data_IF_318378375856
#
_entry.id   IF_318378375856
#
_cell.length_a   1.000
_cell.length_b   1.000
_cell.length_c   1.000
_cell.angle_alpha   90.00
_cell.angle_beta   90.00
_cell.angle_gamma   90.00
#
_symmetry.space_group_name_H-M   'P 1'
#
loop_
_entity.id
_entity.type
_entity.pdbx_description
1 polymer ?
#
# COMPACT_ATOMS: atom_id res chain seq x y z
N UNK A 1 24.66 33.01 16.47
CA UNK A 1 24.69 31.50 16.24
C UNK A 1 25.19 31.12 15.58
N UNK A 2 26.42 30.19 15.27
CA UNK A 2 26.80 29.71 14.07
C UNK A 2 26.24 27.97 13.69
N UNK A 3 25.74 27.77 12.73
CA UNK A 3 25.22 26.79 11.84
C UNK A 3 26.63 26.25 11.32
N UNK A 4 26.13 24.75 11.41
CA UNK A 4 27.44 23.77 10.89
C UNK A 4 26.60 23.01 9.96
N UNK A 5 26.33 22.91 8.88
CA UNK A 5 26.52 21.55 7.68
C UNK A 5 27.42 20.81 7.38
N UNK A 6 27.18 19.89 7.51
CA UNK A 6 28.11 19.09 6.80
C UNK A 6 27.32 18.28 5.84
N UNK A 7 28.63 18.43 4.80
CA UNK A 7 28.55 18.37 3.37
C UNK A 7 29.26 17.00 3.40
N UNK A 8 28.99 15.94 2.88
CA UNK A 8 29.72 15.24 2.50
C UNK A 8 29.51 14.70 0.95
N UNK A 9 30.49 14.80 -0.17
CA UNK A 9 30.01 14.17 -1.43
C UNK A 9 30.93 13.17 -1.60
N UNK A 10 30.40 12.61 -2.77
CA UNK A 10 31.20 11.23 -3.40
C UNK A 10 31.20 11.37 -4.60
N UNK A 11 32.09 11.92 -5.66
CA UNK A 11 32.73 12.39 -7.19
C UNK A 11 32.96 10.73 -7.33
N UNK A 12 31.87 10.21 -8.34
CA UNK A 12 32.33 8.98 -9.44
C UNK A 12 32.63 9.67 -10.88
N UNK A 13 34.30 9.05 -11.13
CA UNK A 13 34.92 9.60 -12.01
C UNK A 13 34.90 8.78 -12.89
N UNK A 14 33.98 9.32 -14.18
CA UNK A 14 33.84 8.48 -15.29
C UNK A 14 34.80 8.49 -16.07
N UNK A 15 35.50 7.65 -16.57
CA UNK A 15 36.42 7.41 -18.16
C UNK A 15 35.81 6.53 -19.10
N UNK A 16 35.42 7.22 -20.05
CA UNK A 16 35.61 5.67 -21.56
C UNK A 16 36.01 6.27 -22.14
N UNK A 17 35.94 5.45 -23.16
CA UNK A 17 36.44 5.59 -24.63
C UNK A 17 37.38 4.39 -25.12
N UNK A 18 37.72 3.61 -25.74
CA UNK A 18 36.50 3.30 -27.42
C UNK A 18 37.46 2.03 -28.06
N UNK A 19 36.49 1.07 -28.57
CA UNK A 19 36.76 0.05 -29.17
C UNK A 19 37.69 -0.37 -30.55
N UNK A 20 38.14 -1.23 -31.29
CA UNK A 20 37.26 -2.40 -31.47
C UNK A 20 38.56 -3.52 -32.24
N UNK A 21 37.47 -4.65 -32.83
CA UNK A 21 37.86 -5.74 -33.89
C UNK A 21 38.14 -6.94 -33.29
N UNK A 22 37.93 -7.74 -33.84
CA UNK A 22 37.42 -9.45 -34.27
C UNK A 22 39.19 -9.75 -34.35
N UNK A 23 39.15 -11.03 -33.40
CA UNK A 23 40.40 -12.27 -33.92
C UNK A 23 39.78 -13.59 -33.32
N UNK A 24 39.95 -14.78 -33.95
CA UNK A 24 39.78 -16.10 -33.76
C UNK A 24 40.75 -16.29 -33.57
N UNK A 25 41.13 -17.12 -32.61
CA UNK A 25 42.28 -18.54 -32.00
C UNK A 25 41.27 -19.63 -31.51
N UNK A 26 41.63 -20.79 -32.29
CA UNK A 26 41.61 -22.06 -31.44
C UNK A 26 41.78 -22.41 -30.47
N UNK A 27 41.47 -23.20 -29.48
CA UNK A 27 41.55 -24.40 -28.68
C UNK A 27 42.50 -25.07 -27.99
N UNK A 28 42.82 -24.85 -26.64
CA UNK A 28 44.02 -25.19 -25.74
C UNK A 28 42.93 -26.06 -24.39
N UNK A 29 42.85 -27.05 -24.21
CA UNK A 29 42.10 -27.70 -23.34
C UNK A 29 42.74 -27.04 -21.76
N UNK A 30 41.93 -26.71 -21.10
CA UNK A 30 41.85 -26.57 -19.76
C UNK A 30 40.50 -27.49 -18.69
N UNK A 31 41.65 -28.66 -17.98
CA UNK A 31 40.99 -29.39 -17.06
C UNK A 31 39.89 -28.62 -15.99
N UNK A 32 39.07 -29.09 -15.75
CA UNK A 32 38.33 -28.29 -14.93
C UNK A 32 38.66 -28.08 -13.34
N UNK A 33 38.91 -27.04 -13.32
CA UNK A 33 39.14 -26.61 -11.38
C UNK A 33 37.89 -26.34 -11.08
N UNK A 34 36.76 -26.91 -10.32
CA UNK A 34 35.41 -27.39 -10.00
C UNK A 34 35.70 -26.28 -8.74
N UNK A 35 35.71 -24.73 -8.75
CA UNK A 35 35.48 -23.99 -7.52
C UNK A 35 34.48 -23.77 -7.75
N UNK A 36 33.19 -24.54 -7.21
CA UNK A 36 31.81 -24.46 -7.17
C UNK A 36 31.50 -23.62 -5.36
N UNK A 37 31.78 -22.22 -5.69
CA UNK A 37 31.39 -21.44 -4.43
C UNK A 37 30.49 -20.36 -4.98
N UNK A 38 29.41 -20.86 -4.71
CA UNK A 38 28.24 -19.11 -4.18
C UNK A 38 26.72 -19.94 -4.60
N UNK A 39 26.39 -20.93 -4.26
CA UNK A 39 24.91 -20.81 -3.93
C UNK A 39 24.28 -20.90 -2.83
N UNK A 40 24.16 -20.73 -1.49
CA UNK A 40 23.71 -20.49 -0.32
C UNK A 40 22.54 -19.48 -0.22
N UNK A 41 23.63 -17.97 -0.93
CA UNK A 41 22.19 -16.90 -0.80
C UNK A 41 21.43 -16.64 -1.73
N UNK A 42 21.60 -17.27 -3.00
CA UNK A 42 20.27 -16.91 -3.88
C UNK A 42 19.28 -18.06 -3.67
N UNK A 43 19.21 -18.99 -2.87
CA UNK A 43 18.18 -19.98 -2.97
C UNK A 43 17.77 -19.50 -1.28
N UNK A 44 18.08 -19.04 -0.47
CA UNK A 44 17.33 -18.46 0.70
C UNK A 44 16.63 -17.66 0.78
N UNK A 45 16.75 -16.71 -0.55
CA UNK A 45 15.84 -15.28 -1.10
C UNK A 45 14.77 -16.03 -1.46
N UNK A 46 14.61 -17.19 -2.20
CA UNK A 46 13.81 -17.81 -2.68
C UNK A 46 12.04 -18.33 -2.27
N UNK A 47 12.65 -19.32 -0.74
CA UNK A 47 12.01 -19.15 0.18
C UNK A 47 11.55 -18.79 1.35
N UNK A 48 11.96 -17.77 1.82
CA UNK A 48 11.89 -16.70 2.74
C UNK A 48 11.34 -15.49 2.27
N UNK A 49 10.06 -14.90 2.44
CA UNK A 49 9.20 -14.01 1.99
C UNK A 49 9.74 -12.93 2.88
N UNK A 50 10.51 -12.81 3.83
CA UNK A 50 10.95 -11.52 4.57
C UNK A 50 12.18 -11.11 4.36
N UNK A 51 12.89 -12.14 3.36
CA UNK A 51 14.42 -11.95 3.49
C UNK A 51 15.14 -10.39 2.58
N UNK A 52 14.24 -9.88 1.96
CA UNK A 52 14.06 -8.45 1.35
C UNK A 52 14.29 -7.63 2.27
N UNK A 53 13.46 -8.01 3.63
CA UNK A 53 13.41 -6.97 4.66
C UNK A 53 14.71 -7.38 5.78
N UNK A 54 15.52 -8.05 5.51
CA UNK A 54 16.74 -7.93 6.36
C UNK A 54 16.54 -9.37 7.11
N UNK A 55 15.87 -10.41 6.99
CA UNK A 55 15.27 -11.52 8.20
C UNK A 55 16.11 -12.60 7.26
N UNK A 56 17.21 -13.17 7.90
CA UNK A 56 17.34 -14.27 7.29
C UNK A 56 16.66 -15.54 7.68
N UNK A 57 16.32 -15.71 8.72
CA UNK A 57 15.16 -16.63 9.32
C UNK A 57 13.89 -16.15 9.15
N UNK A 58 12.85 -16.64 8.92
CA UNK A 58 11.35 -16.16 9.20
C UNK A 58 10.79 -16.79 10.27
N UNK A 59 11.20 -17.36 11.22
CA UNK A 59 10.81 -17.57 12.61
C UNK A 59 11.05 -16.11 13.21
N UNK A 60 12.33 -15.64 13.09
CA UNK A 60 12.13 -14.09 13.37
C UNK A 60 11.47 -13.35 13.65
N UNK A 61 10.43 -12.86 12.55
CA UNK A 61 9.48 -12.00 12.39
C UNK A 61 8.01 -13.11 12.85
N UNK A 62 7.80 -14.04 12.38
CA UNK A 62 6.67 -14.63 13.07
C UNK A 62 6.94 -15.09 14.31
N UNK A 63 7.80 -15.08 15.13
CA UNK A 63 8.06 -15.64 16.71
C UNK A 63 7.64 -13.92 17.20
N UNK A 64 8.05 -13.03 16.75
CA UNK A 64 7.91 -11.59 16.91
C UNK A 64 6.54 -11.01 16.76
N UNK A 65 5.70 -11.41 15.88
CA UNK A 65 4.67 -11.06 15.32
C UNK A 65 3.72 -11.66 16.43
N UNK A 66 3.64 -12.79 16.65
CA UNK A 66 3.08 -13.95 17.56
C UNK A 66 3.03 -12.96 19.19
N UNK A 67 4.65 -12.61 19.56
CA UNK A 67 4.79 -11.93 20.56
C UNK A 67 3.82 -10.98 20.65
N UNK A 68 3.95 -9.52 20.06
CA UNK A 68 3.39 -8.63 19.94
C UNK A 68 1.51 -8.46 19.71
N UNK A 69 1.47 -9.37 18.55
CA UNK A 69 -0.09 -9.77 18.79
C UNK A 69 -0.92 -10.22 20.35
N UNK A 70 0.13 -11.00 20.61
CA UNK A 70 -0.17 -11.46 21.84
C UNK A 70 -0.44 -10.05 23.08
N UNK A 71 0.93 -9.32 22.74
CA UNK A 71 0.87 -8.75 24.35
C UNK A 71 -0.12 -7.13 23.99
N UNK A 72 -0.71 -6.76 22.62
CA UNK A 72 -1.97 -6.32 22.25
C UNK A 72 -3.02 -6.53 22.66
N UNK A 73 -3.30 -8.02 22.60
CA UNK A 73 -4.61 -8.69 22.86
C UNK A 73 -4.39 -8.61 24.65
N UNK A 74 -3.67 -8.93 25.29
CA UNK A 74 -3.39 -9.25 26.83
C UNK A 74 -3.93 -7.49 27.27
N UNK A 75 -3.52 -6.56 26.32
CA UNK A 75 -4.13 -5.29 27.01
C UNK A 75 -2.41 -4.60 27.44
N UNK A 76 -1.23 -5.56 27.59
CA UNK A 76 -0.54 -4.83 28.31
C UNK A 76 0.31 -4.24 27.44
N UNK A 77 0.28 -2.74 27.67
CA UNK A 77 0.35 -1.92 27.19
C UNK A 77 2.19 -1.57 27.32
N UNK A 78 2.55 -1.81 28.66
CA UNK A 78 4.32 -2.03 28.69
C UNK A 78 5.45 -3.33 27.97
N UNK A 79 4.29 -3.70 27.91
CA UNK A 79 4.94 -5.22 27.19
C UNK A 79 5.16 -4.75 25.40
N UNK A 80 4.09 -4.23 25.19
CA UNK A 80 4.32 -3.74 23.49
C UNK A 80 5.07 -2.65 23.78
N UNK A 81 5.49 -1.91 24.75
CA UNK A 81 6.52 -0.64 24.42
C UNK A 81 7.99 -1.54 24.73
N UNK A 82 8.25 -2.45 25.38
CA UNK A 82 9.08 -3.51 25.03
C UNK A 82 10.08 -3.66 23.74
N UNK A 83 8.51 -4.09 23.13
CA UNK A 83 8.94 -4.34 21.70
C UNK A 83 8.89 -3.39 20.33
N UNK A 84 9.50 -1.64 20.83
CA UNK A 84 8.99 -0.65 19.59
C UNK A 84 10.65 -0.15 20.27
N UNK A 85 11.08 0.19 18.76
CA UNK A 85 12.00 0.91 18.59
C UNK A 85 12.01 2.60 18.75
N UNK A 86 13.04 3.48 19.43
CA UNK A 86 12.50 4.14 19.98
C UNK A 86 13.94 5.09 19.35
N UNK A 87 13.47 6.64 18.56
CA UNK A 87 12.00 7.04 18.37
C UNK A 87 11.25 6.43 17.48
N UNK A 88 10.40 6.22 18.07
CA UNK A 88 9.04 5.59 17.71
C UNK A 88 8.46 6.76 16.84
N UNK A 89 7.94 6.44 14.67
CA UNK A 89 7.53 7.53 14.45
C UNK A 89 5.82 6.77 14.33
N UNK A 90 5.40 7.62 14.93
CA UNK A 90 3.82 8.04 14.99
C UNK A 90 3.05 9.16 13.59
N UNK A 91 2.96 8.40 12.59
CA UNK A 91 2.39 9.31 12.00
C UNK A 91 1.08 9.46 11.55
N UNK A 92 0.49 10.81 11.61
CA UNK A 92 -1.27 10.96 11.46
C UNK A 92 -1.46 12.25 10.61
N UNK A 93 -2.29 12.66 9.63
CA UNK A 93 -3.04 13.12 9.22
C UNK A 93 -1.79 14.18 8.11
N UNK A 94 -1.13 13.18 7.91
CA UNK A 94 0.38 13.73 6.78
C UNK A 94 1.33 14.33 7.66
N UNK A 95 1.77 14.01 8.64
CA UNK A 95 2.86 14.56 9.41
C UNK A 95 3.31 13.10 10.56
N UNK A 96 4.59 13.62 10.62
CA UNK A 96 5.13 12.62 11.82
C UNK A 96 5.32 13.24 12.90
N UNK A 97 5.11 12.51 13.65
CA UNK A 97 5.29 12.73 15.46
C UNK A 97 6.11 11.89 16.27
N UNK A 98 7.54 11.66 16.35
CA UNK A 98 8.51 11.02 17.10
C UNK A 98 7.87 10.81 18.27
N UNK A 99 7.84 9.45 18.76
CA UNK A 99 7.81 9.29 20.17
C UNK A 99 9.24 8.78 20.92
N UNK A 100 9.70 9.22 22.23
CA UNK A 100 11.26 9.12 22.02
C UNK A 100 11.40 7.86 23.06
N UNK A 101 10.40 7.78 23.91
CA UNK A 101 10.21 7.51 25.07
C UNK A 101 9.53 5.99 25.23
N UNK A 102 9.77 4.67 26.02
CA UNK A 102 8.92 3.49 26.60
C UNK A 102 7.82 4.66 27.39
N UNK A 103 8.32 5.25 28.49
CA UNK A 103 7.06 6.05 29.31
C UNK A 103 5.90 7.06 28.24
N UNK A 104 6.69 7.75 27.59
CA UNK A 104 5.52 8.00 26.31
C UNK A 104 5.07 7.46 25.50
N UNK A 105 4.99 6.72 25.18
CA UNK A 105 4.70 5.21 24.42
C UNK A 105 3.33 4.88 25.11
N UNK A 106 3.72 4.14 26.48
CA UNK A 106 2.43 3.64 27.36
C UNK A 106 1.68 4.87 27.65
N UNK A 107 1.88 5.94 27.81
CA UNK A 107 1.21 7.21 28.62
C UNK A 107 0.13 7.62 27.10
N UNK A 108 0.60 7.59 25.83
CA UNK A 108 0.31 7.91 24.88
C UNK A 108 -0.65 6.47 24.29
N UNK A 109 -0.76 5.33 24.17
CA UNK A 109 -0.77 3.72 23.99
C UNK A 109 -2.15 4.12 22.99
N UNK A 110 -3.59 4.61 23.43
CA UNK A 110 -4.85 4.34 22.94
C UNK A 110 -4.55 5.34 21.53
N UNK A 111 -3.70 6.61 21.33
CA UNK A 111 -3.97 7.11 20.69
C UNK A 111 -2.77 7.16 19.36
N UNK A 112 -1.53 6.01 19.91
CA UNK A 112 -0.69 5.14 18.95
C UNK A 112 -1.39 4.82 18.97
N UNK A 113 -1.55 3.33 19.48
CA UNK A 113 -2.41 1.64 19.08
C UNK A 113 -3.80 2.00 19.09
N UNK A 114 -4.34 2.72 18.13
CA UNK A 114 -6.01 3.24 17.77
C UNK A 114 -6.47 1.56 18.09
N UNK A 115 -8.00 1.82 17.79
CA UNK A 115 -8.83 0.06 17.74
C UNK A 115 -8.11 0.03 16.65
N UNK A 116 -8.02 0.49 15.52
CA UNK A 116 -7.73 0.65 13.83
C UNK A 116 -6.34 -0.16 13.68
N UNK A 117 -5.63 0.19 14.11
CA UNK A 117 -4.17 -0.27 14.39
C UNK A 117 -4.14 -1.61 15.18
N UNK A 118 -4.44 -1.67 15.87
CA UNK A 118 -4.60 -3.08 16.74
C UNK A 118 -5.97 -4.06 16.45
N UNK A 119 -6.67 -3.92 15.34
CA UNK A 119 -7.80 -5.12 14.60
C UNK A 119 -6.94 -5.12 13.40
N UNK A 120 -5.75 -4.49 12.66
CA UNK A 120 -5.39 -4.92 11.40
C UNK A 120 -4.15 -5.44 12.35
N UNK A 121 -3.54 -4.99 12.92
CA UNK A 121 -1.74 -5.81 13.63
C UNK A 121 -2.76 -7.12 14.08
N UNK A 122 -3.87 -7.60 15.00
CA UNK A 122 -4.51 -8.94 15.24
C UNK A 122 -4.81 -9.80 14.27
N UNK A 123 -5.24 -9.34 12.79
CA UNK A 123 -5.66 -10.24 12.18
C UNK A 123 -4.38 -10.49 11.03
N UNK A 124 -3.30 -9.72 11.01
CA UNK A 124 -2.48 -9.83 9.96
C UNK A 124 -1.54 -11.28 10.42
N UNK A 125 -2.17 -12.03 9.31
CA UNK A 125 -1.08 -13.73 9.06
C UNK A 125 0.22 -13.06 8.37
N UNK A 126 1.14 -14.19 8.73
CA UNK A 126 2.57 -13.86 8.40
C UNK A 126 2.69 -14.02 7.13
N UNK A 127 2.29 -15.04 6.03
CA UNK A 127 1.75 -15.72 5.05
C UNK A 127 1.64 -14.33 4.07
N UNK A 128 0.67 -13.49 4.43
CA UNK A 128 -0.23 -12.26 3.95
C UNK A 128 0.65 -11.35 3.87
N UNK A 129 1.87 -10.95 5.14
CA UNK A 129 2.56 -9.83 5.08
C UNK A 129 3.37 -9.18 3.95
N UNK A 130 3.30 -8.19 3.51
CA UNK A 130 3.99 -7.20 2.44
C UNK A 130 5.36 -7.12 3.16
N UNK A 131 6.63 -7.10 2.50
CA UNK A 131 8.04 -7.51 2.72
C UNK A 131 8.71 -6.39 1.92
N UNK A 132 9.59 -5.49 2.14
CA UNK A 132 10.57 -5.06 1.09
C UNK A 132 11.69 -4.24 1.80
N UNK A 133 12.61 -3.63 1.65
CA UNK A 133 13.94 -3.10 2.34
C UNK A 133 13.50 -2.01 3.26
N UNK A 134 12.56 -1.85 4.17
CA UNK A 134 12.31 -0.73 4.82
C UNK A 134 11.54 -2.05 5.84
N UNK A 135 11.19 -2.71 5.97
CA UNK A 135 10.69 -3.91 6.74
C UNK A 135 9.54 -4.96 6.31
N UNK A 136 9.42 -5.23 7.45
CA UNK A 136 7.77 -5.46 6.80
C UNK A 136 6.66 -4.90 7.27
N UNK A 137 5.56 -4.59 6.75
CA UNK A 137 4.38 -4.04 6.45
C UNK A 137 3.39 -4.63 7.20
N UNK A 138 2.08 -4.21 8.47
CA UNK A 138 1.39 -5.22 9.25
C UNK A 138 -0.08 -4.18 8.84
N UNK A 139 -1.11 -4.91 8.57
CA UNK A 139 -2.60 -4.51 7.64
C UNK A 139 -2.15 -3.31 6.07
N UNK A 140 -2.87 -2.43 6.55
CA UNK A 140 -2.49 -1.74 4.57
C UNK A 140 -1.14 -0.73 5.01
N UNK A 141 -0.50 -0.58 5.87
CA UNK A 141 0.89 0.17 6.27
C UNK A 141 0.28 0.91 8.12
N UNK A 142 -0.95 0.36 8.82
CA UNK A 142 -0.50 0.98 9.89
C UNK A 142 0.57 0.50 11.19
N UNK A 143 1.48 -0.52 10.68
CA UNK A 143 2.45 -0.53 11.18
C UNK A 143 3.55 -1.22 10.56
N UNK A 144 5.15 -0.79 10.73
CA UNK A 144 6.16 -1.29 10.11
C UNK A 144 6.70 -1.86 11.29
N UNK A 145 7.20 -3.27 11.03
CA UNK A 145 8.58 -3.81 11.77
C UNK A 145 9.91 -4.00 11.09
N UNK A 146 10.45 -3.94 11.22
CA UNK A 146 12.34 -4.08 11.12
C UNK A 146 13.41 -4.90 12.31
N UNK A 147 14.32 -5.11 11.70
CA UNK A 147 15.99 -5.30 12.21
C UNK A 147 16.57 -4.20 12.43
N UNK A 148 16.43 -3.94 13.72
CA UNK A 148 17.13 -2.35 13.84
C UNK A 148 18.36 -2.99 15.28
N UNK A 149 19.74 -2.73 14.85
CA UNK A 149 20.64 -3.09 15.89
C UNK A 149 20.43 -4.31 16.17
N UNK A 150 20.30 -5.50 15.25
CA UNK A 150 20.13 -6.79 16.00
C UNK A 150 19.02 -7.00 16.68
N UNK A 151 17.88 -6.19 16.48
CA UNK A 151 16.60 -6.69 17.82
C UNK A 151 15.26 -6.78 16.45
N UNK A 152 14.70 -7.33 16.44
CA UNK A 152 12.69 -6.99 16.00
C UNK A 152 12.08 -6.38 16.42
N UNK A 153 11.65 -4.66 15.75
CA UNK A 153 11.15 -4.21 16.74
C UNK A 153 10.41 -3.14 15.42
N UNK A 154 9.11 -2.78 16.39
CA UNK A 154 8.02 -1.44 15.30
C UNK A 154 8.98 -0.24 15.56
N UNK A 155 9.06 0.09 14.22
CA UNK A 155 9.99 1.47 14.03
C UNK A 155 8.95 2.49 13.86
N UNK A 156 7.61 2.31 13.37
CA UNK A 156 6.14 3.06 12.86
C UNK A 156 4.86 2.44 12.88
N UNK A 157 4.39 3.80 13.22
CA UNK A 157 2.81 3.44 13.67
C UNK A 157 2.21 4.78 12.74
N UNK A 158 1.30 4.29 11.86
CA UNK A 158 0.70 5.32 11.12
C UNK A 158 -1.10 5.11 11.48
N UNK A 159 -1.59 6.42 11.64
CA UNK A 159 -2.99 6.49 12.14
C UNK A 159 -3.54 6.38 10.96
N UNK A 160 -3.99 5.76 10.06
CA UNK A 160 -5.03 5.96 9.23
C UNK A 160 -6.55 6.26 9.64
N UNK A 161 -7.02 6.83 9.00
CA UNK A 161 -8.23 7.59 9.35
C UNK A 161 -9.19 6.53 7.77
N UNK A 162 -10.29 6.20 8.36
CA UNK A 162 -11.34 5.68 7.26
C UNK A 162 -12.47 6.69 7.18
N UNK A 163 -12.38 7.55 6.28
CA UNK A 163 -13.38 8.68 5.74
C UNK A 163 -14.46 7.54 5.01
N UNK A 164 -14.55 6.49 4.99
CA UNK A 164 -15.31 5.84 3.85
C UNK A 164 -15.95 4.69 4.77
N UNK A 165 -15.92 4.58 5.81
CA UNK A 165 -16.30 3.57 6.58
C UNK A 165 -17.62 3.61 6.77
N UNK A 166 -18.82 5.04 6.79
CA UNK A 166 -19.97 4.95 6.67
C UNK A 166 -20.64 4.39 5.53
N UNK A 167 -19.99 4.20 4.14
CA UNK A 167 -20.08 3.67 2.84
C UNK A 167 -19.81 2.50 2.87
N UNK A 168 -19.38 1.76 4.26
CA UNK A 168 -18.79 0.43 3.80
C UNK A 168 -17.45 -0.28 3.36
N UNK A 169 -16.78 1.08 3.05
CA UNK A 169 -15.68 1.09 2.26
C UNK A 169 -14.99 0.42 3.20
N UNK A 170 -13.90 -0.42 3.44
CA UNK A 170 -13.48 -1.18 4.82
C UNK A 170 -11.52 -0.75 4.33
N UNK A 171 -11.30 0.17 3.14
CA UNK A 171 -9.94 0.27 3.02
C UNK A 171 -9.69 1.33 2.09
N UNK A 172 -9.65 2.42 2.95
CA UNK A 172 -9.23 3.62 2.20
C UNK A 172 -8.13 3.92 1.53
N UNK A 173 -7.13 3.13 1.73
CA UNK A 173 -5.83 3.31 0.54
C UNK A 173 -6.24 2.53 -0.17
N UNK A 174 -7.14 1.86 -0.69
CA UNK A 174 -7.46 0.90 -1.91
C UNK A 174 -8.88 1.87 -2.69
N UNK A 175 -9.50 2.33 -1.71
CA UNK A 175 -10.27 3.22 -2.50
C UNK A 175 -9.36 4.28 -3.18
N UNK A 176 -8.34 5.13 -2.37
CA UNK A 176 -7.72 6.34 -3.41
C UNK A 176 -6.79 5.58 -4.37
N UNK A 177 -6.36 4.61 -4.50
CA UNK A 177 -5.46 3.89 -5.39
C UNK A 177 -7.09 2.87 -6.73
N UNK A 178 -8.34 3.02 -6.28
CA UNK A 178 -9.42 3.14 -7.05
C UNK A 178 -9.90 4.04 -7.98
N UNK A 179 -9.99 4.99 -6.53
CA UNK A 179 -10.08 6.80 -7.56
C UNK A 179 -9.52 7.10 -8.33
N UNK A 180 -8.14 7.30 -7.96
CA UNK A 180 -7.30 7.78 -9.07
C UNK A 180 -6.98 7.01 -10.14
N UNK A 181 -7.16 5.69 -10.59
CA UNK A 181 -7.30 4.72 -11.84
C UNK A 181 -7.97 4.51 -12.63
N UNK A 182 -9.63 5.45 -11.76
CA UNK A 182 -10.73 5.31 -12.15
C UNK A 182 -10.62 7.27 -13.67
N UNK A 183 -10.05 8.02 -12.51
CA UNK A 183 -9.58 9.41 -13.04
C UNK A 183 -8.86 9.06 -14.34
N UNK A 184 -7.70 8.38 -14.25
CA UNK A 184 -6.67 8.15 -15.06
C UNK A 184 -7.61 7.55 -16.74
N UNK A 185 -8.13 6.30 -16.14
CA UNK A 185 -8.64 5.61 -17.33
C UNK A 185 -9.86 6.40 -18.06
N UNK A 186 -10.48 7.08 -17.62
CA UNK A 186 -11.14 7.91 -18.10
C UNK A 186 -11.17 8.88 -18.95
N UNK A 187 -9.59 9.69 -18.09
CA UNK A 187 -9.05 10.60 -18.92
C UNK A 187 -8.64 10.59 -20.24
N UNK A 188 -7.73 8.83 -20.60
CA UNK A 188 -7.38 8.17 -21.11
C UNK A 188 -8.61 7.40 -22.26
N UNK A 189 -9.71 8.08 -21.82
CA UNK A 189 -11.07 7.54 -22.49
C UNK A 189 -10.56 5.92 -22.38
N UNK A 190 -10.18 5.47 -21.75
CA UNK A 190 -9.93 3.84 -22.04
C UNK A 190 -11.57 2.79 -21.52
N UNK A 191 -12.16 2.60 -22.15
CA UNK A 191 -13.55 2.15 -22.07
C UNK A 191 -13.61 0.72 -21.56
N UNK A 192 -12.45 -0.13 -21.84
CA UNK A 192 -12.39 -1.15 -21.12
C UNK A 192 -11.68 -1.60 -20.06
N UNK A 193 -11.27 -0.30 -19.76
CA UNK A 193 -10.51 -0.50 -18.20
C UNK A 193 -11.72 0.34 -17.14
N UNK A 194 -12.32 1.71 -17.62
CA UNK A 194 -13.26 1.60 -16.96
C UNK A 194 -14.47 1.13 -16.95
N UNK A 195 -15.05 -0.52 -18.02
CA UNK A 195 -15.41 -1.17 -17.62
C UNK A 195 -15.20 -1.81 -16.89
N UNK A 196 -13.76 -2.56 -16.28
CA UNK A 196 -13.46 -3.38 -15.06
C UNK A 196 -13.76 -2.76 -13.98
N UNK A 197 -13.90 -1.36 -13.99
CA UNK A 197 -13.84 -0.53 -12.56
C UNK A 197 -15.53 -0.47 -12.34
N UNK A 198 -16.39 -1.37 -13.21
CA UNK A 198 -17.78 -0.98 -12.71
C UNK A 198 -18.48 -2.49 -11.90
N UNK A 199 -19.58 -2.26 -11.29
CA UNK A 199 -20.36 -3.10 -10.59
C UNK A 199 -21.24 -3.46 -11.85
N UNK A 200 -21.52 -5.00 -11.81
CA UNK A 200 -22.86 -5.02 -12.63
C UNK A 200 -23.72 -6.12 -11.75
N UNK A 201 -24.80 -5.88 -12.39
CA UNK A 201 -25.52 -4.88 -12.84
C UNK A 201 -25.40 -3.00 -12.30
N UNK A 202 -24.84 -2.27 -13.66
CA UNK A 202 -24.64 -0.86 -13.39
C UNK A 202 -26.10 -0.42 -13.01
N UNK A 203 -26.49 0.65 -12.13
CA UNK A 203 -27.71 1.78 -12.19
C UNK A 203 -27.43 2.49 -12.98
N UNK A 204 -28.15 3.16 -14.14
CA UNK A 204 -28.04 4.30 -14.50
C UNK A 204 -29.10 4.82 -14.48
N UNK A 205 -29.01 5.76 -14.01
CA UNK A 205 -30.44 7.13 -14.42
C UNK A 205 -30.21 8.29 -14.94
N UNK A 206 -31.37 8.58 -15.68
CA UNK A 206 -31.53 9.86 -16.53
C UNK A 206 -32.99 10.11 -17.14
N UNK A 207 -33.00 11.50 -16.29
CA UNK A 207 -34.30 12.50 -16.20
C UNK A 207 -35.37 11.46 -15.03
N UNK A 208 -35.31 11.06 -14.34
CA UNK A 208 -35.84 10.02 -13.12
C UNK A 208 -36.29 8.79 -13.73
N UNK A 209 -35.68 8.40 -15.10
CA UNK A 209 -35.77 6.70 -15.39
C UNK A 209 -34.52 5.86 -14.99
N UNK A 210 -34.54 5.01 -14.28
CA UNK A 210 -33.60 3.81 -14.17
C UNK A 210 -33.80 2.60 -14.88
N UNK A 211 -32.19 2.67 -15.78
CA UNK A 211 -31.97 1.58 -15.97
C UNK A 211 -30.98 0.53 -15.50
N UNK A 212 -30.54 -0.42 -15.81
CA UNK A 212 -29.43 -1.26 -15.41
C UNK A 212 -28.47 -1.77 -16.58
N UNK A 213 -26.95 -1.60 -16.76
CA UNK A 213 -26.48 -2.34 -17.70
C UNK A 213 -25.58 -3.50 -17.26
N UNK A 214 -26.49 -4.38 -17.66
CA UNK A 214 -26.27 -5.78 -17.05
C UNK A 214 -24.89 -6.38 -17.26
N UNK A 215 -24.13 -6.14 -18.06
CA UNK A 215 -22.92 -6.57 -18.67
C UNK A 215 -21.48 -5.51 -19.01
N UNK A 216 -20.71 -6.02 -18.88
CA UNK A 216 -19.32 -5.52 -19.50
C UNK A 216 -19.21 -4.67 -20.55
N UNK A 217 -19.59 -5.61 -21.55
CA UNK A 217 -19.89 -5.89 -23.02
C UNK A 217 -21.02 -4.50 -23.35
N UNK A 218 -21.83 -4.49 -22.48
CA UNK A 218 -22.91 -3.47 -22.80
C UNK A 218 -22.78 -2.46 -22.45
N UNK A 219 -22.09 -1.70 -21.44
CA UNK A 219 -21.22 -0.94 -21.00
C UNK A 219 -20.37 -0.03 -21.86
N UNK A 220 -19.28 -1.23 -21.89
CA UNK A 220 -18.79 -0.64 -23.45
C UNK A 220 -19.24 0.01 -24.60
N UNK A 221 -20.17 -1.31 -25.07
CA UNK A 221 -21.38 -0.35 -26.17
C UNK A 221 -22.24 1.22 -26.04
N UNK A 222 -22.12 1.01 -24.79
CA UNK A 222 -23.25 2.07 -24.48
C UNK A 222 -22.50 3.12 -23.81
N UNK A 223 -20.75 3.17 -23.84
CA UNK A 223 -19.87 4.19 -23.04
C UNK A 223 -19.69 5.32 -23.00
N UNK A 224 -20.50 5.74 -23.97
CA UNK A 224 -20.44 7.58 -24.75
C UNK A 224 -21.49 8.15 -24.54
N UNK A 225 -22.60 7.35 -24.43
CA UNK A 225 -23.80 7.72 -23.52
C UNK A 225 -24.01 7.42 -22.09
N UNK A 226 -23.72 6.40 -21.31
CA UNK A 226 -23.47 5.99 -20.13
C UNK A 226 -22.63 7.66 -19.22
N UNK A 227 -20.69 7.46 -19.58
CA UNK A 227 -20.37 8.22 -19.15
C UNK A 227 -20.57 9.50 -20.32
N UNK A 228 -21.14 10.54 -20.17
CA UNK A 228 -21.25 11.84 -20.84
C UNK A 228 -19.97 12.47 -20.47
N UNK A 229 -20.15 14.08 -21.41
CA UNK A 229 -19.14 14.59 -21.20
C UNK A 229 -18.99 15.08 -19.51
N UNK A 230 -20.63 15.57 -19.25
CA UNK A 230 -20.78 16.30 -17.76
C UNK A 230 -19.83 15.21 -16.92
N UNK A 231 -20.12 14.17 -16.85
CA UNK A 231 -19.94 12.92 -15.97
C UNK A 231 -18.42 12.34 -16.00
N UNK A 232 -17.43 12.82 -16.93
CA UNK A 232 -16.03 12.75 -17.12
C UNK A 232 -15.89 13.96 -16.59
N UNK A 233 -16.29 14.80 -17.35
CA UNK A 233 -15.98 16.60 -16.48
C UNK A 233 -16.19 16.64 -14.59
N UNK A 234 -17.25 15.79 -14.20
CA UNK A 234 -17.02 16.14 -12.99
C UNK A 234 -15.74 14.99 -12.30
N UNK A 235 -15.66 13.93 -12.88
CA UNK A 235 -15.02 12.90 -12.47
C UNK A 235 -13.23 13.74 -12.33
N UNK A 236 -13.28 14.03 -13.21
CA UNK A 236 -12.18 14.27 -13.47
C UNK A 236 -11.71 15.59 -12.68
N UNK A 237 -12.64 16.18 -12.13
CA UNK A 237 -12.22 17.69 -11.43
C UNK A 237 -12.28 17.37 -9.72
N UNK A 238 -12.92 15.94 -9.52
CA UNK A 238 -13.03 16.09 -8.11
C UNK A 238 -11.91 15.90 -7.08
N UNK A 239 -11.67 16.05 -6.62
CA UNK A 239 -10.71 16.09 -5.62
C UNK A 239 -11.47 14.40 -4.52
N UNK A 240 -10.36 13.82 -3.96
CA UNK A 240 -10.59 12.95 -3.02
C UNK A 240 -11.10 13.65 -1.69
N UNK A 241 -10.64 14.42 -1.53
CA UNK A 241 -10.52 14.97 0.35
C UNK A 241 -12.14 15.75 0.43
N UNK A 242 -12.34 16.41 -0.94
CA UNK A 242 -13.39 17.21 -0.83
C UNK A 242 -14.92 16.12 -1.62
N UNK A 243 -14.65 14.46 -1.51
CA UNK A 243 -16.04 13.81 -1.74
C UNK A 243 -16.79 13.67 -0.76
N UNK A 244 -18.06 13.44 -1.00
CA UNK A 244 -18.83 13.39 0.03
C UNK A 244 -19.30 12.04 0.20
N UNK A 245 -19.57 11.30 1.12
CA UNK A 245 -19.28 10.04 1.95
C UNK A 245 -21.10 9.53 2.52
N UNK A 246 -21.42 9.31 2.31
CA UNK A 246 -22.32 8.55 3.31
C UNK A 246 -22.91 6.67 3.18
N UNK A 247 -24.29 6.63 3.91
CA UNK A 247 -24.35 5.00 3.71
C UNK A 247 -24.42 4.20 2.31
N UNK A 248 -25.03 4.96 1.79
CA UNK A 248 -25.30 4.77 -0.27
C UNK A 248 -24.06 4.64 -0.78
N UNK A 249 -22.95 5.16 -0.32
CA UNK A 249 -21.68 5.16 -1.19
C UNK A 249 -20.71 6.26 -1.00
N UNK A 250 -19.92 6.48 -2.15
CA UNK A 250 -19.06 7.64 -2.17
C UNK A 250 -19.21 8.40 -3.53
N UNK A 251 -19.97 9.74 -2.96
CA UNK A 251 -20.65 10.75 -4.46
C UNK A 251 -19.27 11.39 -4.68
N UNK A 252 -19.64 11.27 -6.05
CA UNK A 252 -18.38 12.12 -6.83
C UNK A 252 -19.17 13.33 -7.97
N UNK A 253 -18.96 14.66 -8.05
CA UNK A 253 -19.36 15.91 -8.53
C UNK A 253 -20.57 16.11 -7.64
N UNK A 254 -21.76 16.56 -8.56
CA UNK A 254 -22.78 16.82 -7.87
C UNK A 254 -23.89 15.54 -7.44
N UNK A 255 -23.29 14.10 -7.62
CA UNK A 255 -24.16 12.75 -7.95
C UNK A 255 -23.92 12.25 -9.05
N UNK A 256 -23.39 12.88 -9.87
CA UNK A 256 -22.92 12.12 -11.60
C UNK A 256 -22.42 10.19 -11.42
N UNK A 257 -21.58 10.08 -10.42
CA UNK A 257 -21.25 9.06 -10.21
C UNK A 257 -21.14 8.70 -8.52
N UNK A 258 -21.54 7.25 -8.59
CA UNK A 258 -21.53 6.64 -7.34
C UNK A 258 -20.57 5.36 -7.08
N UNK A 259 -19.43 5.56 -5.95
CA UNK A 259 -18.30 4.74 -5.81
C UNK A 259 -19.09 3.75 -4.34
N UNK A 260 -18.63 2.15 -4.76
CA UNK A 260 -19.28 1.85 -3.07
C UNK A 260 -18.57 0.53 -3.20
N UNK A 261 -18.44 -0.70 -2.08
CA UNK A 261 -17.65 -1.56 -1.78
C UNK A 261 -18.77 -2.98 -2.31
N UNK A 262 -18.62 -4.14 -2.65
CA UNK A 262 -19.71 -4.96 -3.25
C UNK A 262 -19.06 -5.96 -3.33
N UNK A 263 -19.07 -7.30 -2.81
CA UNK A 263 -18.24 -8.47 -3.00
C UNK A 263 -16.86 -8.64 -2.27
N UNK A 264 -16.50 -7.45 -1.30
CA UNK A 264 -15.17 -6.85 -1.29
C UNK A 264 -14.56 -6.31 -2.67
N UNK A 265 -15.09 -5.76 -3.41
CA UNK A 265 -14.55 -4.89 -4.67
C UNK A 265 -14.97 -3.66 -4.23
N UNK A 266 -14.19 -2.68 -4.24
CA UNK A 266 -14.64 -1.13 -4.54
C UNK A 266 -14.88 -1.12 -6.00
N UNK A 267 -15.98 0.16 -6.79
CA UNK A 267 -16.62 -0.29 -8.04
C UNK A 267 -17.83 0.24 -7.71
N UNK A 268 -17.55 1.52 -9.01
CA UNK A 268 -18.56 2.11 -10.00
C UNK A 268 -19.80 1.62 -9.50
N UNK A 269 -20.83 1.93 -9.03
CA UNK A 269 -22.75 1.30 -8.73
C UNK A 269 -23.00 2.00 -8.94
N UNK A 270 -23.20 3.50 -9.42
CA UNK A 270 -24.61 3.96 -9.69
C UNK A 270 -23.66 5.26 -10.58
N UNK A 271 -24.47 5.50 -12.02
CA UNK A 271 -23.96 6.47 -13.00
C UNK A 271 -25.21 7.73 -12.91
N UNK A 272 -25.11 8.92 -12.90
CA UNK A 272 -26.41 9.95 -13.01
C UNK A 272 -26.07 10.30 -13.99
N UNK A 273 -26.80 10.70 -15.41
CA UNK A 273 -26.78 11.75 -16.38
C UNK A 273 -27.73 12.44 -16.51
#
# INVERSE_FOLDING_TARGET
MKKIAFLLGLTVAATALTGPVWADQKAGSTKAVSNAVAAPAAQQSINNPYYNAGFDDPKEFTTFLAKLQKAVSDGKSKDVAELISYPLNLNKGGKTFPIYTKEEFVQKYDRIMTANVRAKLLAQKPDQAFSNVNGIMIGDGELWISKINNRVVVYAVNVIENPYEVAGIENPVAFTHFFNKLQKDVAANNKAAVADSISYPLRVNTKGKSVQIKTKKEFITKYNDIMTAKVKKKLLAQKEDKLFVNWQGVMVGDGELWIGQVDKKISVIAVNR
#
